data_IF_543654617563
#
_entry.id   IF_543654617563
#
_cell.length_a   1.000
_cell.length_b   1.000
_cell.length_c   1.000
_cell.angle_alpha   90.00
_cell.angle_beta   90.00
_cell.angle_gamma   90.00
#
_symmetry.space_group_name_H-M   'P 1'
#
loop_
_entity.id
_entity.type
_entity.pdbx_description
1 polymer ?
#
# COMPACT_ATOMS: atom_id res chain seq x y z
N UNK A 1 -14.39 0.57 12.68
CA UNK A 1 -13.56 0.68 14.14
C UNK A 1 -13.91 1.84 15.03
N UNK A 2 -13.68 1.29 16.47
CA UNK A 2 -13.41 2.63 17.35
C UNK A 2 -12.09 3.13 17.71
N UNK A 3 -11.89 4.37 18.45
CA UNK A 3 -10.49 4.74 18.27
C UNK A 3 -10.18 4.16 20.05
N UNK A 4 -9.29 3.27 19.96
CA UNK A 4 -8.73 2.86 21.95
C UNK A 4 -8.65 4.04 22.81
N UNK A 5 -9.11 4.00 23.88
CA UNK A 5 -8.25 4.94 25.22
C UNK A 5 -7.15 4.49 25.18
N UNK A 6 -6.68 5.00 25.42
CA UNK A 6 -4.87 5.79 25.96
C UNK A 6 -4.52 6.59 26.41
N UNK A 7 -3.17 6.68 27.48
CA UNK A 7 -2.87 7.59 28.00
C UNK A 7 -1.48 8.06 27.41
N UNK A 8 -1.40 7.54 26.36
CA UNK A 8 -0.08 8.26 24.98
C UNK A 8 0.34 7.21 25.02
N UNK A 9 0.11 5.63 25.60
CA UNK A 9 0.56 4.58 24.61
C UNK A 9 -0.40 3.52 24.56
N UNK A 10 -0.34 3.01 22.93
CA UNK A 10 -1.36 2.05 22.64
C UNK A 10 -0.20 0.88 22.43
N UNK A 11 -1.43 -0.42 22.24
CA UNK A 11 -0.61 -1.68 22.03
C UNK A 11 -1.78 -2.14 20.70
N UNK A 12 -2.04 -2.23 19.40
CA UNK A 12 -2.49 -2.40 18.37
C UNK A 12 -2.76 -4.13 18.38
N UNK A 13 -3.20 -4.97 18.24
CA UNK A 13 -3.47 -6.19 18.32
C UNK A 13 -3.71 -6.80 16.97
N UNK A 14 -3.54 -7.52 16.28
CA UNK A 14 -3.85 -7.88 15.34
C UNK A 14 -5.14 -8.89 15.36
N UNK A 15 -6.43 -9.16 13.85
CA UNK A 15 -7.29 -9.37 14.07
C UNK A 15 -8.55 -8.38 13.41
N UNK A 16 -8.15 -6.96 13.62
CA UNK A 16 -9.34 -5.96 12.58
C UNK A 16 -8.68 -5.90 11.08
N UNK A 17 -9.24 -5.99 10.27
CA UNK A 17 -9.74 -5.53 8.68
C UNK A 17 -9.99 -4.20 8.45
N UNK A 18 -9.79 -4.17 7.57
CA UNK A 18 -10.46 -3.16 6.40
C UNK A 18 -10.33 -3.20 5.20
N UNK A 19 -10.56 -3.17 3.73
CA UNK A 19 -10.92 -3.17 2.74
C UNK A 19 -10.36 -1.55 2.09
N UNK A 20 -9.58 -1.61 1.78
CA UNK A 20 -8.81 -0.02 1.13
C UNK A 20 -9.38 0.04 -0.37
N UNK A 21 -9.49 1.23 -1.53
CA UNK A 21 -9.52 1.75 -2.23
C UNK A 21 -9.10 1.23 -3.14
N UNK A 22 -7.77 0.42 -3.15
CA UNK A 22 -6.72 0.21 -4.26
C UNK A 22 -7.13 -1.63 -4.47
N UNK A 23 -8.33 -1.86 -3.52
CA UNK A 23 -9.01 -3.04 -3.60
C UNK A 23 -8.73 -4.19 -3.08
N UNK A 24 -7.79 -3.81 -1.65
CA UNK A 24 -7.05 -5.46 -1.09
C UNK A 24 -7.33 -4.92 0.71
N UNK A 25 -7.63 -5.95 1.09
CA UNK A 25 -7.82 -6.26 2.52
C UNK A 25 -6.61 -6.12 3.40
N UNK A 26 -6.58 -5.11 4.01
CA UNK A 26 -5.35 -4.69 5.16
C UNK A 26 -5.43 -5.49 6.65
N UNK A 27 -4.58 -5.40 7.29
CA UNK A 27 -4.57 -5.44 8.57
C UNK A 27 -4.45 -4.37 9.06
N UNK A 28 -5.56 -3.92 10.26
CA UNK A 28 -5.31 -2.55 10.68
C UNK A 28 -4.51 -2.69 11.87
N UNK A 29 -3.40 -1.89 11.77
CA UNK A 29 -2.61 -0.94 12.32
C UNK A 29 -2.96 -0.04 13.39
N UNK A 30 -1.80 0.88 13.52
CA UNK A 30 -1.52 2.24 14.65
C UNK A 30 -2.07 2.94 13.11
N UNK A 31 -3.10 3.80 13.70
CA UNK A 31 -3.89 4.96 12.72
C UNK A 31 -4.97 5.56 13.37
N UNK A 32 -5.33 6.42 12.85
CA UNK A 32 -6.66 7.71 13.21
C UNK A 32 -7.54 6.83 14.03
N UNK A 33 -7.84 5.63 12.94
CA UNK A 33 -8.77 4.83 12.96
C UNK A 33 -8.84 3.95 14.60
N UNK A 34 -7.98 3.53 14.97
CA UNK A 34 -7.29 2.84 16.39
C UNK A 34 -6.84 3.47 17.03
N UNK A 35 -5.98 4.59 17.34
CA UNK A 35 -5.88 4.84 18.27
C UNK A 35 -5.17 6.42 18.44
N UNK A 36 -6.00 7.16 17.36
CA UNK A 36 -6.08 9.00 17.04
C UNK A 36 -4.81 9.22 16.87
N UNK A 37 -3.97 8.28 16.15
CA UNK A 37 -3.01 9.11 15.82
C UNK A 37 -2.84 9.98 14.08
N UNK A 38 -2.26 11.26 14.50
CA UNK A 38 -3.02 12.41 13.74
C UNK A 38 -1.85 12.68 12.39
N UNK A 39 -0.73 12.13 12.22
CA UNK A 39 0.55 12.51 11.54
C UNK A 39 1.55 11.27 10.77
N UNK A 40 0.49 9.97 11.34
CA UNK A 40 1.43 8.47 10.71
C UNK A 40 0.58 7.56 11.03
N UNK A 41 0.54 6.66 9.94
CA UNK A 41 -0.40 5.34 10.28
C UNK A 41 0.98 3.99 10.16
N UNK A 42 0.29 2.83 10.17
CA UNK A 42 0.97 1.50 10.21
C UNK A 42 -0.20 0.66 9.61
N UNK A 43 0.07 -0.28 8.55
CA UNK A 43 -0.58 -1.28 8.39
C UNK A 43 -0.22 -2.33 8.12
N UNK A 44 -0.60 -3.44 7.62
CA UNK A 44 -0.06 -4.61 7.38
C UNK A 44 -0.86 -4.99 5.75
N UNK A 45 -0.17 -5.33 4.95
CA UNK A 45 -0.74 -5.69 3.44
C UNK A 45 -0.37 -7.02 3.01
N UNK A 46 -1.04 -8.10 3.39
CA UNK A 46 -0.63 -8.87 2.71
C UNK A 46 -1.39 -9.12 1.10
N UNK A 47 -0.87 -9.62 0.25
CA UNK A 47 -0.71 -9.82 -1.17
C UNK A 47 -0.66 -10.82 -1.67
N UNK A 48 -2.15 -11.46 -2.12
CA UNK A 48 -1.74 -13.09 -2.76
C UNK A 48 -0.81 -12.90 -3.90
N UNK A 49 -0.62 -14.55 -4.86
CA UNK A 49 -0.02 -14.63 -5.79
C UNK A 49 -1.05 -13.73 -6.99
N UNK A 50 -0.41 -12.95 -8.03
CA UNK A 50 -1.18 -12.25 -9.00
C UNK A 50 -2.24 -11.31 -8.45
N UNK A 51 -2.24 -10.80 -7.03
CA UNK A 51 -2.56 -9.49 -6.59
C UNK A 51 -2.02 -8.60 -7.15
N UNK A 52 -2.96 -7.18 -7.60
CA UNK A 52 -2.75 -6.01 -8.15
C UNK A 52 -3.35 -4.72 -7.61
N UNK A 53 -2.79 -4.24 -7.29
CA UNK A 53 -3.35 -2.94 -7.09
C UNK A 53 -3.99 -2.14 -8.27
N UNK A 54 -5.10 -1.26 -7.57
CA UNK A 54 -5.31 -0.52 -8.78
C UNK A 54 -4.61 0.46 -8.43
N UNK A 55 -4.49 1.46 -9.76
CA UNK A 55 -3.15 2.79 -9.70
C UNK A 55 -3.44 3.51 -8.75
N UNK A 56 -2.78 4.44 -8.20
CA UNK A 56 -3.32 5.27 -7.14
C UNK A 56 -1.88 6.37 -7.17
N UNK A 57 -1.95 7.30 -6.85
CA UNK A 57 -1.40 8.23 -6.15
C UNK A 57 -1.83 8.66 -4.52
N UNK A 58 -1.05 9.38 -3.81
CA UNK A 58 -1.52 9.84 -2.25
C UNK A 58 -1.42 11.43 -2.32
N UNK A 59 -2.17 12.04 -2.33
CA UNK A 59 -1.70 13.12 -2.31
C UNK A 59 -1.30 14.33 -1.36
N UNK A 60 -0.13 14.49 -1.45
CA UNK A 60 0.41 15.69 -0.36
C UNK A 60 1.52 14.24 1.10
N UNK A 61 1.33 12.80 0.22
CA UNK A 61 1.23 12.15 1.23
C UNK A 61 2.74 11.42 1.10
N UNK A 62 3.38 11.38 1.63
CA UNK A 62 4.56 10.17 1.40
C UNK A 62 4.46 8.62 2.07
N UNK A 63 4.77 8.00 1.24
CA UNK A 63 5.44 5.78 1.73
C UNK A 63 6.21 5.80 2.05
N UNK A 64 6.21 4.96 3.14
CA UNK A 64 7.52 3.73 3.33
C UNK A 64 7.00 2.52 3.50
N UNK A 65 7.51 1.84 2.42
CA UNK A 65 6.94 0.06 2.85
C UNK A 65 7.94 -0.89 3.25
N UNK A 66 7.72 -1.71 3.90
CA UNK A 66 8.89 -2.76 4.24
C UNK A 66 8.58 -4.26 4.49
N UNK A 67 9.13 -4.86 2.89
CA UNK A 67 8.88 -5.99 2.77
C UNK A 67 8.55 -7.16 3.67
N UNK A 68 8.13 -7.30 4.86
CA UNK A 68 8.22 -8.27 5.57
C UNK A 68 8.56 -9.60 5.17
N UNK A 69 7.69 -10.23 4.00
CA UNK A 69 7.83 -11.66 3.44
C UNK A 69 7.53 -11.67 1.72
N UNK A 70 8.16 -12.08 1.27
CA UNK A 70 8.54 -12.58 0.09
C UNK A 70 9.00 -10.93 -1.03
N UNK A 71 8.41 -11.05 -1.96
CA UNK A 71 8.91 -9.61 -2.98
C UNK A 71 7.45 -9.37 -3.63
N UNK A 72 7.57 -8.36 -4.22
CA UNK A 72 6.74 -7.58 -5.04
C UNK A 72 7.04 -6.69 -5.93
N UNK A 73 6.65 -6.72 -7.18
CA UNK A 73 6.71 -5.39 -8.14
C UNK A 73 6.02 -4.19 -7.87
N UNK A 74 6.77 -2.88 -7.91
CA UNK A 74 6.20 -1.90 -8.33
C UNK A 74 6.58 -0.90 -9.26
N UNK A 75 5.01 -0.68 -10.18
CA UNK A 75 4.91 0.25 -11.31
C UNK A 75 4.55 1.87 -10.76
N UNK A 76 5.33 2.31 -11.59
CA UNK A 76 5.28 3.85 -10.80
C UNK A 76 6.16 4.93 -12.29
N UNK A 77 5.26 5.79 -12.07
CA UNK A 77 5.56 7.21 -12.59
C UNK A 77 4.44 7.34 -13.35
N UNK A 78 4.23 8.87 -13.96
CA UNK A 78 3.53 9.27 -14.86
C UNK A 78 2.38 8.40 -15.20
N UNK A 79 3.12 7.39 -16.39
CA UNK A 79 2.49 6.93 -17.58
C UNK A 79 2.27 4.91 -16.58
N UNK A 80 3.26 4.90 -15.76
CA UNK A 80 3.25 3.78 -15.01
C UNK A 80 4.83 2.77 -16.00
N UNK A 81 5.64 3.66 -16.56
CA UNK A 81 6.55 2.91 -17.32
C UNK A 81 7.47 2.29 -16.57
N UNK A 82 8.17 2.49 -15.25
CA UNK A 82 9.39 2.12 -14.80
C UNK A 82 8.50 1.34 -13.75
N UNK A 83 9.49 0.42 -13.24
CA UNK A 83 9.39 -0.97 -12.06
C UNK A 83 10.26 -0.90 -11.78
N UNK A 84 10.49 -1.11 -10.22
CA UNK A 84 11.01 -1.95 -9.57
C UNK A 84 10.83 -3.09 -8.80
N UNK A 85 11.30 -4.08 -8.32
CA UNK A 85 11.25 -5.27 -7.41
C UNK A 85 11.72 -4.46 -6.26
N UNK A 86 11.04 -5.43 -5.31
CA UNK A 86 11.29 -4.88 -4.30
C UNK A 86 11.02 -6.21 -3.17
N UNK A 87 12.36 -6.73 -2.55
CA UNK A 87 12.44 -8.18 -1.87
C UNK A 87 12.20 -8.15 -0.51
N UNK A 88 12.43 -9.30 0.44
CA UNK A 88 12.11 -9.53 1.42
C UNK A 88 13.08 -8.49 2.39
N UNK A 89 12.74 -7.77 3.25
CA UNK A 89 13.96 -6.84 4.24
C UNK A 89 14.28 -5.92 3.33
N UNK A 90 13.91 -5.30 2.40
CA UNK A 90 14.24 -4.54 1.32
C UNK A 90 12.95 -3.12 1.48
N UNK A 91 13.10 -2.17 1.97
CA UNK A 91 12.31 -0.69 1.88
C UNK A 91 11.89 -0.15 0.65
N UNK A 92 10.87 0.72 0.43
CA UNK A 92 10.49 0.83 -0.76
C UNK A 92 9.62 2.59 -0.50
N UNK A 93 10.42 3.79 -1.05
CA UNK A 93 9.59 4.88 -1.17
C UNK A 93 9.12 5.12 -1.77
N UNK A 94 7.38 5.46 -1.67
CA UNK A 94 7.04 6.35 -2.70
C UNK A 94 6.58 7.67 -2.42
N UNK A 95 6.84 9.13 -3.49
CA UNK A 95 7.12 10.17 -3.05
C UNK A 95 5.70 10.32 -2.88
N UNK A 96 5.23 11.72 -2.44
CA UNK A 96 3.86 12.37 -2.63
C UNK A 96 3.35 12.65 -3.76
N UNK A 97 2.55 12.12 -4.37
CA UNK A 97 1.70 12.44 -5.63
C UNK A 97 2.31 11.63 -6.32
N UNK A 98 3.32 10.59 -6.56
CA UNK A 98 3.80 9.52 -7.17
C UNK A 98 2.50 8.63 -7.57
N UNK A 99 2.13 8.75 -9.37
CA UNK A 99 1.66 7.19 -9.27
C UNK A 99 2.03 6.28 -9.78
N UNK A 100 1.18 4.94 -8.81
CA UNK A 100 2.15 3.61 -8.71
C UNK A 100 1.33 2.34 -8.70
N UNK A 101 2.09 1.24 -8.59
CA UNK A 101 0.87 0.22 -9.01
C UNK A 101 1.46 -1.20 -8.50
N UNK A 102 1.19 -1.56 -6.94
CA UNK A 102 2.09 -2.91 -6.62
C UNK A 102 1.30 -4.12 -6.95
N UNK A 103 2.22 -5.06 -8.20
CA UNK A 103 1.79 -6.46 -8.75
C UNK A 103 2.66 -7.16 -7.64
N UNK A 104 2.17 -8.51 -7.14
CA UNK A 104 2.83 -9.62 -7.16
C UNK A 104 2.97 -10.55 -7.83
N UNK A 105 4.03 -10.13 -8.34
CA UNK A 105 4.27 -11.62 -9.87
C UNK A 105 4.96 -12.63 -9.26
N UNK A 106 5.06 -12.52 -8.50
CA UNK A 106 6.50 -13.75 -7.59
C UNK A 106 5.49 -15.12 -7.86
N UNK A 107 4.83 -15.38 -8.12
CA UNK A 107 4.04 -16.86 -7.88
C UNK A 107 3.56 -17.07 -6.22
N UNK A 108 4.37 -16.50 -5.32
CA UNK A 108 4.08 -17.04 -3.76
C UNK A 108 3.38 -15.61 -3.41
N UNK A 109 2.63 -15.32 -1.75
CA UNK A 109 2.34 -14.54 -0.96
C UNK A 109 3.53 -13.95 -0.67
N UNK A 110 2.97 -12.66 -0.63
CA UNK A 110 4.25 -11.53 -0.03
C UNK A 110 3.05 -10.74 0.51
N UNK A 111 4.03 -9.98 1.64
CA UNK A 111 3.01 -9.23 2.90
C UNK A 111 4.04 -7.88 2.94
N UNK A 112 3.17 -6.33 3.26
CA UNK A 112 3.61 -5.83 3.13
C UNK A 112 3.68 -5.09 4.70
N UNK A 113 4.61 -4.34 5.08
CA UNK A 113 4.63 -3.23 6.43
C UNK A 113 4.55 -1.64 5.39
N UNK A 114 3.53 -0.74 5.60
CA UNK A 114 3.50 0.41 5.21
C UNK A 114 3.04 1.03 5.95
N UNK A 115 3.43 2.48 5.44
CA UNK A 115 3.62 3.58 6.65
C UNK A 115 3.15 4.88 5.70
N UNK A 116 2.06 5.58 6.15
CA UNK A 116 2.02 7.14 5.85
C UNK A 116 2.68 7.99 6.37
N UNK A 117 2.86 8.99 5.34
CA UNK A 117 2.60 10.47 6.65
C UNK A 117 1.38 11.22 6.99
N UNK A 118 0.42 10.40 7.19
CA UNK A 118 -0.71 10.91 7.46
C UNK A 118 -1.57 9.62 8.59
N UNK A 119 -2.39 10.15 9.49
CA UNK A 119 -3.37 9.31 10.02
C UNK A 119 -4.30 8.19 9.89
N UNK A 120 -4.43 8.62 8.69
CA UNK A 120 -5.09 7.18 7.91
C UNK A 120 -4.97 6.57 6.26
N UNK A 121 -4.49 5.86 6.17
CA UNK A 121 -3.82 4.83 5.03
C UNK A 121 -4.73 5.73 4.00
N UNK A 122 -6.31 5.53 4.25
CA UNK A 122 -7.26 6.08 3.11
C UNK A 122 -6.75 7.36 2.46
N UNK A 123 -6.24 8.59 3.39
CA UNK A 123 -6.38 9.99 3.04
C UNK A 123 -5.57 10.05 2.21
N UNK A 124 -5.97 11.06 1.31
CA UNK A 124 -5.12 11.61 0.10
C UNK A 124 -5.19 10.50 -0.94
N UNK A 125 -6.07 9.42 -1.44
CA UNK A 125 -5.83 8.33 -2.65
C UNK A 125 -6.65 8.72 -3.39
N UNK A 126 -6.05 9.10 -4.99
CA UNK A 126 -6.96 9.67 -6.24
C UNK A 126 -6.35 8.02 -6.85
N UNK A 127 -7.50 7.50 -7.28
CA UNK A 127 -7.37 6.85 -8.14
C UNK A 127 -7.06 6.93 -9.50
N UNK A 128 -6.57 6.32 -10.45
CA UNK A 128 -5.97 6.13 -11.90
C UNK A 128 -6.68 5.19 -12.65
N UNK A 129 -8.19 5.26 -13.19
CA UNK A 129 -8.24 3.53 -13.70
C UNK A 129 -7.54 3.90 -14.73
N UNK A 130 -7.19 5.20 -15.81
CA UNK A 130 -6.85 5.43 -17.19
C UNK A 130 -5.36 4.61 -17.47
N UNK A 131 -5.00 4.51 -16.29
CA UNK A 131 -2.99 4.17 -16.17
C UNK A 131 -3.33 2.85 -16.11
N UNK A 132 -4.43 2.16 -15.03
CA UNK A 132 -4.41 0.55 -15.10
C UNK A 132 -4.92 0.19 -16.21
N UNK A 133 -5.63 0.27 -16.97
CA UNK A 133 -5.88 0.38 -18.57
C UNK A 133 -4.69 0.21 -19.51
N UNK A 134 -4.01 1.34 -19.44
CA UNK A 134 -2.71 1.28 -20.17
C UNK A 134 -1.53 0.49 -19.67
N UNK A 135 -1.49 0.29 -18.51
CA UNK A 135 -0.40 -1.00 -17.86
C UNK A 135 -1.01 -2.50 -18.53
N UNK A 136 -2.20 -3.02 -18.19
CA UNK A 136 -2.85 -3.93 -18.43
C UNK A 136 -2.57 -4.46 -20.05
N UNK A 137 -2.70 -3.42 -21.12
CA UNK A 137 -2.84 -3.19 -22.49
C UNK A 137 -1.37 -3.61 -22.58
N UNK A 138 -0.14 -3.08 -22.06
CA UNK A 138 1.54 -3.38 -22.30
C UNK A 138 1.64 -4.27 -21.81
N UNK A 139 1.10 -4.85 -20.80
CA UNK A 139 1.23 -6.48 -20.30
C UNK A 139 1.01 -7.46 -21.21
N UNK A 140 -0.82 -7.19 -21.73
CA UNK A 140 -0.99 -8.03 -22.52
C UNK A 140 -0.28 -8.72 -23.77
N UNK A 141 0.71 -7.22 -24.63
CA UNK A 141 1.18 -7.31 -25.84
C UNK A 141 2.54 -7.69 -25.61
N UNK A 142 3.41 -8.05 -23.99
CA UNK A 142 4.55 -8.62 -23.82
C UNK A 142 4.22 -9.76 -23.33
N UNK A 143 2.90 -10.69 -23.59
CA UNK A 143 3.07 -11.88 -22.79
C UNK A 143 3.23 -12.55 -23.80
#
# INVERSE_FOLDING_TARGET
MSVSAHDGVAVVRPGQTYVGKQGFTYGAGASAETVGAQSVCMNILPMPPGAAAKTHYHKGIETIAYMLEGECAVYYGDNLQKRVLVRQGEQCFVAADMPHAPRNESGKPCTWIVVHSSGSDQDGIVLLPDLDAKLEQRMAATA
#
